data_IF_504428081943
#
_entry.id   IF_504428081943
#
_cell.length_a   1.000
_cell.length_b   1.000
_cell.length_c   1.000
_cell.angle_alpha   90.00
_cell.angle_beta   90.00
_cell.angle_gamma   90.00
#
_symmetry.space_group_name_H-M   'P 1'
#
loop_
_entity.id
_entity.type
_entity.pdbx_description
1 polymer ?
#
# COMPACT_ATOMS: atom_id res chain seq x y z
N UNK A 1 72.76 -2.50 37.31
CA UNK A 1 72.03 -2.87 35.88
C UNK A 1 70.13 -3.16 36.12
N UNK A 2 69.81 -1.84 35.73
CA UNK A 2 68.15 -1.64 36.45
C UNK A 2 67.45 -2.62 35.18
N UNK A 3 66.75 -2.98 35.39
CA UNK A 3 65.66 -3.99 34.93
C UNK A 3 64.01 -2.87 34.96
N UNK A 4 63.85 -2.52 33.60
CA UNK A 4 62.29 -1.50 33.16
C UNK A 4 61.24 -2.71 32.92
N UNK A 5 60.60 -2.44 33.76
CA UNK A 5 58.97 -2.87 33.56
C UNK A 5 58.20 -2.19 32.30
N UNK A 6 57.85 -2.84 31.48
CA UNK A 6 57.07 -1.97 30.80
C UNK A 6 55.68 -2.42 31.45
N UNK A 7 54.71 -1.49 31.84
CA UNK A 7 53.39 -2.04 32.11
C UNK A 7 52.73 -1.44 30.39
N UNK A 8 51.96 -2.67 29.51
CA UNK A 8 50.97 -1.85 28.76
C UNK A 8 49.72 -2.25 29.14
N UNK A 9 49.26 -0.38 29.23
CA UNK A 9 47.59 -0.58 29.60
C UNK A 9 46.62 -0.58 28.21
N UNK A 10 45.78 -1.47 28.22
CA UNK A 10 45.20 -1.62 27.03
C UNK A 10 43.79 -1.30 27.61
N UNK A 11 43.79 0.23 26.86
CA UNK A 11 42.10 0.95 27.22
C UNK A 11 41.42 0.25 26.27
N UNK A 12 40.12 -0.59 26.76
CA UNK A 12 38.94 -1.06 26.53
C UNK A 12 38.20 0.53 26.00
N UNK A 13 38.02 1.10 24.62
CA UNK A 13 36.74 2.16 24.63
C UNK A 13 35.59 1.01 24.47
N UNK A 14 34.94 1.20 25.21
CA UNK A 14 33.51 1.12 24.78
C UNK A 14 32.87 2.02 23.94
N UNK A 15 32.59 1.16 22.41
CA UNK A 15 31.88 2.16 21.67
C UNK A 15 30.52 2.15 21.96
N UNK A 16 29.97 2.92 22.42
CA UNK A 16 28.62 3.64 22.37
C UNK A 16 27.84 3.40 20.96
N UNK A 17 27.23 2.54 20.70
CA UNK A 17 26.05 2.69 19.57
C UNK A 17 25.45 4.25 19.35
N UNK A 18 25.95 5.31 19.26
CA UNK A 18 24.84 6.70 18.61
C UNK A 18 24.09 6.27 17.83
N UNK A 19 22.43 6.49 18.53
CA UNK A 19 21.70 6.04 17.68
C UNK A 19 21.99 7.06 16.53
N UNK A 20 21.89 7.00 15.13
CA UNK A 20 21.50 7.82 13.96
C UNK A 20 20.37 8.98 14.39
N UNK A 21 20.52 10.05 14.10
CA UNK A 21 20.10 11.09 14.35
C UNK A 21 18.68 10.84 13.21
N UNK A 22 17.31 10.39 13.76
CA UNK A 22 16.03 10.10 13.23
C UNK A 22 16.00 11.36 12.00
N UNK A 23 16.62 11.71 10.67
CA UNK A 23 16.37 12.60 10.08
C UNK A 23 15.00 13.18 9.92
N UNK A 24 15.19 14.36 10.42
CA UNK A 24 14.08 15.42 11.02
C UNK A 24 13.61 16.07 9.54
N UNK A 25 12.67 15.29 8.99
CA UNK A 25 11.55 15.16 7.94
C UNK A 25 11.16 17.12 8.26
N UNK A 26 11.09 17.76 7.31
CA UNK A 26 10.28 19.04 6.93
C UNK A 26 8.91 19.39 7.98
N UNK A 27 9.10 20.34 8.54
CA UNK A 27 7.27 20.31 8.98
C UNK A 27 6.08 19.41 8.79
N UNK A 28 6.63 19.27 7.12
CA UNK A 28 5.70 18.49 6.26
C UNK A 28 6.44 17.88 4.98
N UNK A 29 5.92 16.39 4.54
CA UNK A 29 6.45 16.01 3.61
C UNK A 29 5.09 15.78 2.27
N UNK A 30 5.21 15.26 1.20
CA UNK A 30 4.48 14.75 0.38
C UNK A 30 5.22 13.52 -0.13
N UNK A 31 3.98 12.93 -0.74
CA UNK A 31 3.55 11.80 -1.17
C UNK A 31 2.53 11.28 -2.37
N UNK A 32 3.28 11.18 -3.22
CA UNK A 32 1.99 10.42 -4.32
C UNK A 32 1.08 9.17 -3.91
N UNK A 33 -0.21 9.21 -4.82
CA UNK A 33 -1.37 8.43 -4.74
C UNK A 33 -1.72 7.70 -5.75
N UNK A 34 -1.47 6.92 -6.53
CA UNK A 34 -2.32 6.41 -7.95
C UNK A 34 -2.13 4.89 -8.01
N UNK A 35 -3.27 4.44 -8.66
CA UNK A 35 -3.92 3.07 -8.98
C UNK A 35 -4.95 2.88 -9.81
N UNK A 36 -5.11 1.29 -10.00
CA UNK A 36 -6.48 1.03 -11.06
C UNK A 36 -5.73 2.10 -12.55
N UNK A 37 -4.57 1.81 -13.05
CA UNK A 37 -4.46 2.21 -14.43
C UNK A 37 -3.46 1.16 -14.72
N UNK A 38 -3.40 0.89 -15.94
CA UNK A 38 -4.02 1.81 -17.13
C UNK A 38 -4.84 1.06 -18.14
N UNK A 39 -5.31 -0.22 -17.94
CA UNK A 39 -6.59 -1.10 -18.50
C UNK A 39 -6.22 -1.03 -19.99
N UNK A 40 -5.09 -1.18 -20.28
CA UNK A 40 -5.12 -1.53 -22.38
C UNK A 40 -6.10 -1.85 -23.16
N UNK A 41 -6.76 -3.21 -22.54
CA UNK A 41 -7.17 -4.08 -23.08
C UNK A 41 -8.32 -4.53 -22.43
N UNK A 42 -9.05 -4.00 -21.32
CA UNK A 42 -10.50 -4.11 -20.91
C UNK A 42 -11.78 -4.02 -21.78
N UNK A 43 -12.63 -4.81 -22.07
CA UNK A 43 -13.67 -5.17 -22.75
C UNK A 43 -14.54 -3.37 -22.79
N UNK A 44 -14.02 -2.75 -21.58
CA UNK A 44 -15.00 -1.43 -21.05
C UNK A 44 -14.09 -0.83 -21.80
N UNK A 45 -12.77 -0.41 -22.63
CA UNK A 45 -11.83 0.69 -23.08
C UNK A 45 -11.81 0.31 -24.44
N UNK A 46 -12.75 1.96 -24.53
CA UNK A 46 -13.41 2.29 -25.91
C UNK A 46 -11.70 3.17 -27.03
N UNK A 47 -10.70 3.26 -26.02
CA UNK A 47 -9.75 3.95 -26.55
C UNK A 47 -9.07 3.22 -27.02
N UNK A 48 -8.15 4.00 -28.32
CA UNK A 48 -6.81 2.76 -28.97
C UNK A 48 -6.01 2.56 -27.54
N UNK A 49 -5.31 1.43 -27.65
CA UNK A 49 -4.62 1.33 -26.70
C UNK A 49 -3.02 1.62 -26.57
N UNK A 50 -2.52 2.49 -27.33
CA UNK A 50 -1.37 3.38 -27.48
C UNK A 50 -1.79 4.76 -27.21
N UNK A 51 -3.28 5.25 -26.99
CA UNK A 51 -3.63 6.27 -26.27
C UNK A 51 -3.47 6.23 -24.83
N UNK A 52 -4.21 5.29 -24.65
CA UNK A 52 -4.24 5.04 -23.18
C UNK A 52 -2.94 4.76 -22.69
N UNK A 53 -1.89 4.52 -23.38
CA UNK A 53 -0.39 4.06 -22.85
C UNK A 53 0.37 5.38 -22.65
N UNK A 54 0.05 6.52 -24.29
CA UNK A 54 0.05 8.08 -23.69
C UNK A 54 -0.60 8.77 -22.58
N UNK A 55 -1.42 8.19 -22.19
CA UNK A 55 -2.03 9.03 -20.58
C UNK A 55 -1.46 8.13 -19.49
N UNK A 56 -1.41 7.11 -19.08
CA UNK A 56 -0.46 6.48 -18.21
C UNK A 56 0.95 7.11 -18.12
N UNK A 57 1.63 7.51 -18.98
CA UNK A 57 3.23 7.85 -19.28
C UNK A 57 3.05 9.23 -18.48
N UNK A 58 2.04 9.78 -19.14
CA UNK A 58 1.96 11.34 -18.71
C UNK A 58 1.68 11.36 -17.02
N UNK A 59 0.66 10.18 -16.89
CA UNK A 59 0.65 10.08 -14.74
C UNK A 59 2.24 9.65 -14.50
N UNK A 60 2.76 8.78 -14.91
CA UNK A 60 4.03 8.88 -14.50
C UNK A 60 5.13 10.10 -14.36
N UNK A 61 4.81 10.69 -15.60
CA UNK A 61 5.81 11.55 -15.88
C UNK A 61 5.57 12.68 -14.57
N UNK A 62 3.93 13.13 -14.52
CA UNK A 62 4.08 14.46 -13.94
C UNK A 62 4.10 13.39 -12.37
N UNK A 63 3.94 12.43 -11.76
CA UNK A 63 4.77 12.12 -10.53
C UNK A 63 6.17 11.93 -10.22
N UNK A 64 6.51 11.86 -11.68
CA UNK A 64 8.76 12.17 -11.25
C UNK A 64 8.54 13.49 -11.46
N UNK A 65 8.20 14.27 -12.12
CA UNK A 65 8.52 15.77 -11.67
C UNK A 65 7.99 16.65 -10.50
N UNK A 66 7.39 15.56 -9.60
CA UNK A 66 6.61 16.22 -8.65
C UNK A 66 7.77 16.49 -7.30
N UNK A 67 7.95 17.13 -6.50
CA UNK A 67 8.51 17.13 -5.24
C UNK A 67 7.56 16.54 -4.19
N UNK A 68 7.86 15.26 -4.35
CA UNK A 68 7.40 14.15 -3.69
C UNK A 68 8.59 13.17 -3.13
N UNK A 69 8.29 12.55 -1.53
CA UNK A 69 9.15 12.00 -0.93
C UNK A 69 9.32 10.17 -1.27
N UNK A 70 7.85 9.94 -2.39
CA UNK A 70 7.68 8.47 -2.30
C UNK A 70 6.57 8.68 -3.04
N UNK A 71 6.23 7.16 -3.77
CA UNK A 71 4.57 6.95 -4.40
C UNK A 71 4.47 5.87 -3.59
N UNK A 72 2.88 5.49 -3.65
CA UNK A 72 2.30 4.94 -3.21
C UNK A 72 1.10 4.13 -4.30
N UNK A 73 1.61 3.25 -5.15
CA UNK A 73 0.73 2.33 -6.04
C UNK A 73 -0.37 1.11 -5.42
N UNK A 74 -1.69 1.57 -5.31
CA UNK A 74 -2.51 0.94 -4.58
C UNK A 74 -3.22 -0.79 -5.62
N UNK A 75 -2.52 -0.83 -6.41
CA UNK A 75 -2.47 -2.07 -7.59
C UNK A 75 -3.63 -2.15 -8.33
N UNK A 76 -3.59 -2.79 -9.61
CA UNK A 76 -4.36 -2.81 -10.89
C UNK A 76 -3.66 -2.18 -11.94
N UNK A 77 -2.24 -2.50 -11.76
CA UNK A 77 -1.37 -1.96 -13.13
C UNK A 77 -2.37 -2.72 -14.30
N UNK A 78 -2.72 -4.30 -14.28
CA UNK A 78 -3.21 -4.83 -15.39
C UNK A 78 -4.61 -4.48 -15.62
N UNK A 79 -4.98 -4.98 -16.41
CA UNK A 79 -6.34 -5.56 -17.10
C UNK A 79 -6.41 -7.20 -17.05
N UNK A 80 -7.87 -7.69 -16.25
CA UNK A 80 -7.94 -8.94 -16.10
C UNK A 80 -8.01 -9.70 -17.24
N UNK A 81 -7.74 -10.01 -18.64
CA UNK A 81 -7.54 -10.10 -19.84
C UNK A 81 -6.38 -10.34 -20.35
N UNK A 82 -5.30 -9.49 -19.87
CA UNK A 82 -3.39 -9.25 -19.71
C UNK A 82 -2.76 -9.49 -18.63
N UNK A 83 -2.45 -10.76 -18.61
CA UNK A 83 -1.68 -11.30 -17.56
C UNK A 83 -0.48 -11.80 -17.85
N UNK A 84 0.11 -11.64 -18.61
CA UNK A 84 1.57 -12.16 -19.28
C UNK A 84 2.33 -11.75 -18.96
N UNK A 85 3.70 -12.86 -18.93
CA UNK A 85 4.75 -12.09 -17.76
C UNK A 85 5.17 -10.95 -18.70
N UNK A 86 5.01 -10.58 -19.69
CA UNK A 86 5.35 -9.71 -20.53
C UNK A 86 5.24 -8.23 -19.36
N UNK A 87 4.14 -7.99 -19.29
CA UNK A 87 3.14 -7.17 -18.66
C UNK A 87 3.39 -7.19 -17.26
N UNK A 88 3.87 -7.82 -16.26
CA UNK A 88 4.33 -8.05 -14.93
C UNK A 88 5.52 -7.09 -15.39
N UNK A 89 6.75 -7.57 -16.19
CA UNK A 89 8.22 -7.04 -16.47
C UNK A 89 7.88 -5.28 -16.69
N UNK A 90 7.20 -4.89 -17.60
CA UNK A 90 6.73 -4.00 -18.34
C UNK A 90 6.65 -3.04 -17.18
N UNK A 91 5.67 -3.27 -16.37
CA UNK A 91 5.01 -2.58 -14.83
C UNK A 91 6.37 -2.48 -14.14
N UNK A 92 6.87 -3.46 -13.83
CA UNK A 92 8.36 -3.22 -12.90
C UNK A 92 8.94 -2.11 -13.73
N UNK A 93 9.05 -2.30 -15.14
CA UNK A 93 10.60 -1.57 -15.52
C UNK A 93 9.63 -0.26 -15.06
N UNK A 94 8.60 -0.01 -15.63
CA UNK A 94 8.07 1.50 -14.94
C UNK A 94 8.11 2.14 -13.84
N UNK A 95 7.97 1.39 -12.84
CA UNK A 95 8.18 1.51 -11.51
C UNK A 95 9.36 1.74 -11.05
N UNK A 96 10.56 0.69 -11.74
CA UNK A 96 12.07 1.47 -11.47
C UNK A 96 12.87 2.44 -12.35
N UNK A 97 11.98 2.71 -13.47
CA UNK A 97 12.18 4.22 -14.01
C UNK A 97 11.82 5.09 -13.11
N UNK A 98 10.86 5.37 -12.20
CA UNK A 98 10.26 6.31 -11.25
C UNK A 98 11.59 6.92 -10.22
N UNK A 99 12.23 8.23 -10.53
CA UNK A 99 12.95 8.74 -9.99
C UNK A 99 12.73 8.88 -8.00
N UNK A 100 11.42 8.06 -7.78
CA UNK A 100 10.99 7.86 -6.11
C UNK A 100 11.03 6.56 -5.81
N UNK A 101 11.53 6.57 -4.57
CA UNK A 101 10.65 5.24 -3.50
C UNK A 101 9.56 4.74 -4.15
N UNK A 102 9.45 3.77 -4.54
CA UNK A 102 7.76 2.91 -4.85
C UNK A 102 7.30 2.34 -4.38
N UNK A 103 6.27 2.22 -3.02
CA UNK A 103 5.35 1.40 -2.52
C UNK A 103 4.36 0.52 -3.32
N UNK A 104 4.50 -0.73 -3.67
CA UNK A 104 3.52 -1.15 -4.49
C UNK A 104 2.61 -1.98 -3.84
N UNK A 105 1.09 -2.39 -3.86
CA UNK A 105 0.75 -3.20 -3.35
C UNK A 105 -0.50 -3.85 -4.65
N UNK A 106 -0.75 -5.32 -4.98
CA UNK A 106 -1.03 -5.46 -5.80
C UNK A 106 -2.67 -5.95 -5.70
N UNK A 107 -3.18 -5.64 -6.88
CA UNK A 107 -5.07 -5.37 -7.04
C UNK A 107 -5.24 -7.00 -7.54
N UNK A 108 -6.59 -7.27 -7.74
CA UNK A 108 -7.36 -8.12 -8.16
C UNK A 108 -6.93 -8.17 -9.85
N UNK A 109 -6.48 -7.90 -10.66
CA UNK A 109 -6.34 -7.73 -12.02
C UNK A 109 -4.93 -8.49 -12.63
N UNK A 110 -3.74 -8.06 -11.38
CA UNK A 110 -2.37 -8.77 -11.41
C UNK A 110 -2.37 -10.44 -11.35
N UNK A 111 -3.17 -11.12 -10.57
CA UNK A 111 -3.70 -12.02 -10.56
C UNK A 111 -4.57 -13.44 -10.66
N UNK A 112 -5.60 -12.50 -9.80
CA UNK A 112 -7.27 -13.29 -9.49
C UNK A 112 -7.97 -13.18 -10.50
N UNK A 113 -8.02 -12.10 -11.14
CA UNK A 113 -8.50 -12.06 -12.68
C UNK A 113 -8.13 -12.89 -13.92
N UNK A 114 -7.27 -13.30 -13.54
CA UNK A 114 -6.23 -14.08 -14.66
C UNK A 114 -6.96 -14.90 -15.40
N UNK A 115 -8.27 -16.21 -14.51
CA UNK A 115 -8.81 -16.90 -15.29
C UNK A 115 -9.35 -16.43 -16.60
N UNK A 116 -9.78 -14.99 -16.62
CA UNK A 116 -10.54 -14.61 -17.75
C UNK A 116 -9.15 -14.05 -19.11
N UNK A 117 -8.18 -14.88 -19.01
CA UNK A 117 -6.74 -14.84 -19.92
C UNK A 117 -6.65 -16.05 -19.90
N UNK A 118 -6.57 -17.55 -19.50
CA UNK A 118 -6.95 -18.45 -19.30
C UNK A 118 -6.02 -18.92 -18.70
N UNK A 119 -4.94 -18.35 -17.87
CA UNK A 119 -4.31 -18.42 -16.89
C UNK A 119 -4.65 -19.50 -15.04
N UNK A 120 -3.76 -19.57 -14.39
CA UNK A 120 -4.01 -20.37 -13.32
C UNK A 120 -3.83 -18.81 -11.96
N UNK A 121 -5.13 -18.34 -11.55
CA UNK A 121 -4.51 -17.45 -10.70
C UNK A 121 -3.20 -17.70 -9.49
N UNK A 122 -3.23 -18.88 -9.09
CA UNK A 122 -2.19 -18.85 -8.46
C UNK A 122 -1.06 -18.76 -8.80
N UNK A 123 -0.76 -19.33 -10.12
CA UNK A 123 0.38 -19.52 -10.84
C UNK A 123 1.00 -18.03 -10.96
N UNK A 124 -0.15 -17.13 -11.40
CA UNK A 124 0.24 -15.81 -11.44
C UNK A 124 0.20 -14.69 -10.46
N UNK A 125 -0.14 -15.65 -8.82
CA UNK A 125 0.01 -15.01 -7.46
C UNK A 125 1.49 -15.54 -7.52
N UNK A 126 1.97 -16.14 -7.46
CA UNK A 126 3.47 -16.83 -7.58
C UNK A 126 4.59 -16.11 -8.35
N UNK A 127 3.99 -15.83 -9.73
CA UNK A 127 4.67 -15.29 -10.45
C UNK A 127 5.03 -13.42 -9.89
N UNK A 128 4.00 -12.68 -9.50
CA UNK A 128 3.64 -11.76 -9.21
C UNK A 128 4.90 -11.53 -7.76
N UNK A 129 4.57 -12.49 -7.19
CA UNK A 129 5.91 -12.27 -5.68
C UNK A 129 7.25 -12.64 -6.23
N UNK A 130 7.47 -13.13 -7.92
CA UNK A 130 8.94 -13.55 -7.82
C UNK A 130 9.50 -12.12 -8.53
N UNK A 131 8.42 -11.24 -8.93
CA UNK A 131 8.78 -10.09 -9.72
C UNK A 131 9.21 -8.65 -8.56
N UNK A 132 7.62 -8.42 -7.97
CA UNK A 132 7.81 -7.38 -7.34
C UNK A 132 7.64 -7.46 -5.46
N UNK A 133 8.34 -8.27 -4.91
CA UNK A 133 8.67 -8.79 -3.97
C UNK A 133 9.87 -9.18 -3.42
N UNK A 134 10.82 -8.72 -3.90
CA UNK A 134 12.05 -9.23 -3.99
C UNK A 134 12.82 -8.21 -2.79
N UNK A 135 14.27 -8.54 -2.29
CA UNK A 135 14.45 -7.96 -0.90
C UNK A 135 14.01 -6.96 -0.30
N UNK A 136 14.47 -5.73 0.96
CA UNK A 136 13.62 -5.32 1.66
C UNK A 136 13.91 -3.67 1.15
N UNK A 137 13.49 -3.55 0.15
CA UNK A 137 13.52 -2.39 -0.65
C UNK A 137 12.26 -1.69 -0.93
N UNK A 138 12.01 -0.56 -0.65
CA UNK A 138 11.01 -0.42 -1.89
C UNK A 138 11.25 -0.24 -3.53
N UNK A 139 10.67 -0.66 -4.73
CA UNK A 139 10.82 -0.28 -6.01
C UNK A 139 11.51 1.32 -5.78
N UNK A 140 11.88 1.93 -7.70
CA UNK A 140 12.53 3.15 -8.04
C UNK A 140 13.60 3.05 -7.77
N UNK A 141 14.36 4.37 -8.74
CA UNK A 141 15.55 4.74 -8.88
C UNK A 141 15.88 5.21 -8.03
N UNK A 142 15.42 5.74 -6.70
CA UNK A 142 15.84 5.82 -5.14
C UNK A 142 14.65 4.84 -4.21
N UNK A 143 15.95 4.02 -3.54
CA UNK A 143 14.93 3.33 -2.68
C UNK A 143 14.41 3.62 -1.11
N UNK A 144 13.35 3.00 -0.58
CA UNK A 144 13.61 3.23 0.94
C UNK A 144 13.73 2.06 1.33
N UNK A 145 13.91 1.73 2.74
CA UNK A 145 13.70 0.53 3.45
C UNK A 145 12.51 0.24 3.72
N UNK A 146 12.18 -0.76 3.77
CA UNK A 146 10.56 -1.49 4.24
C UNK A 146 11.01 -2.94 5.03
N UNK A 147 10.19 -3.10 5.89
CA UNK A 147 9.94 -4.59 6.57
C UNK A 147 9.41 -5.31 5.88
N UNK A 148 9.29 -6.44 5.88
CA UNK A 148 7.92 -7.63 5.35
C UNK A 148 7.35 -8.47 6.43
N UNK A 149 6.26 -8.44 6.65
CA UNK A 149 5.61 -10.03 7.24
C UNK A 149 6.43 -11.24 7.09
N UNK A 150 6.79 -11.79 6.02
CA UNK A 150 7.74 -12.81 5.13
C UNK A 150 9.03 -12.94 6.25
N UNK A 151 9.37 -12.59 6.76
CA UNK A 151 10.18 -12.10 7.65
C UNK A 151 10.14 -12.93 9.13
N UNK A 152 8.94 -13.10 9.02
CA UNK A 152 8.15 -13.78 10.73
C UNK A 152 8.03 -15.02 10.34
N UNK A 153 8.51 -16.06 11.47
CA UNK A 153 8.09 -17.32 11.42
C UNK A 153 6.91 -17.68 11.14
N UNK A 154 6.31 -18.62 10.19
CA UNK A 154 4.95 -18.81 9.77
C UNK A 154 4.35 -18.22 8.66
N UNK A 155 5.14 -16.81 8.21
CA UNK A 155 4.21 -16.37 7.34
C UNK A 155 4.91 -15.52 6.31
N UNK A 156 5.89 -16.77 5.69
CA UNK A 156 7.17 -16.76 4.61
C UNK A 156 6.52 -16.73 3.53
N UNK A 157 5.42 -16.63 3.06
CA UNK A 157 4.84 -17.05 1.77
C UNK A 157 3.66 -15.39 1.59
N UNK A 158 3.70 -14.44 2.65
CA UNK A 158 3.36 -13.21 2.36
C UNK A 158 4.04 -11.98 2.46
N UNK A 159 4.86 -12.01 1.16
CA UNK A 159 6.55 -11.20 0.67
C UNK A 159 5.18 -10.01 0.62
N UNK A 160 4.25 -9.63 -0.01
CA UNK A 160 3.59 -8.35 -0.67
C UNK A 160 2.94 -7.63 0.81
N UNK A 161 2.94 -8.16 1.95
CA UNK A 161 2.78 -7.54 3.31
C UNK A 161 3.92 -6.69 3.22
N UNK A 162 3.76 -5.21 3.77
CA UNK A 162 5.05 -4.43 4.16
C UNK A 162 4.61 -3.49 4.97
N UNK A 163 5.53 -3.05 5.62
CA UNK A 163 5.26 -1.61 6.11
C UNK A 163 6.59 -0.98 6.37
N UNK A 164 6.56 0.39 6.35
CA UNK A 164 8.06 1.26 6.55
C UNK A 164 7.79 2.77 7.44
N UNK A 165 8.44 3.06 7.72
CA UNK A 165 8.06 4.38 8.34
C UNK A 165 9.00 5.82 7.69
N UNK A 166 8.20 6.75 7.79
CA UNK A 166 8.54 8.14 7.11
C UNK A 166 7.47 9.21 7.64
N UNK A 167 8.25 10.14 7.64
CA UNK A 167 8.43 11.34 8.55
C UNK A 167 7.30 11.36 9.73
N UNK A 168 8.01 10.08 10.63
CA UNK A 168 7.10 10.00 11.82
C UNK A 168 6.18 8.96 12.00
N UNK A 169 5.60 8.81 10.74
CA UNK A 169 4.50 7.76 10.44
C UNK A 169 4.71 6.42 10.04
N UNK A 170 3.60 5.38 10.51
CA UNK A 170 3.69 3.80 10.12
C UNK A 170 2.70 3.90 8.80
N UNK A 171 3.46 3.18 7.69
CA UNK A 171 2.42 3.14 6.64
C UNK A 171 2.71 1.66 6.75
N UNK A 172 1.48 0.73 6.15
CA UNK A 172 1.12 -0.55 6.43
C UNK A 172 0.44 -1.08 4.81
N UNK A 173 1.03 -1.80 4.21
CA UNK A 173 0.26 -2.31 3.24
C UNK A 173 0.16 -3.66 3.02
N UNK A 174 -0.97 -3.78 3.04
CA UNK A 174 -1.58 -5.44 3.67
C UNK A 174 -2.60 -6.05 1.51
N UNK A 175 -2.42 -7.07 1.42
CA UNK A 175 -2.87 -7.31 0.24
C UNK A 175 -4.04 -7.70 0.42
N UNK A 176 -5.43 -7.11 0.17
CA UNK A 176 -6.54 -7.11 0.21
C UNK A 176 -6.68 -5.99 -0.72
N UNK A 177 -7.14 -7.23 -2.55
CA UNK A 177 -8.23 -7.30 -3.50
C UNK A 177 -9.49 -7.02 -3.49
N UNK A 178 -9.94 -6.37 -4.76
CA UNK A 178 -11.42 -6.68 -5.26
C UNK A 178 -11.74 -8.43 -5.92
N UNK A 179 -12.72 -8.06 -6.36
CA UNK A 179 -13.10 -9.50 -6.71
C UNK A 179 -13.68 -10.41 -5.74
N UNK A 180 -14.25 -9.94 -5.02
CA UNK A 180 -14.35 -10.75 -3.49
C UNK A 180 -13.41 -11.17 -2.85
N UNK A 181 -12.04 -10.78 -3.22
CA UNK A 181 -10.55 -10.94 -2.09
C UNK A 181 -10.40 -12.65 -2.54
N UNK A 182 -11.18 -12.80 -3.23
CA UNK A 182 -10.79 -14.79 -3.55
C UNK A 182 -11.21 -15.17 -2.49
N UNK A 183 -12.13 -14.86 -1.77
CA UNK A 183 -13.54 -16.08 -0.99
C UNK A 183 -13.68 -16.72 -1.83
N UNK A 184 -14.55 -16.84 -2.83
CA UNK A 184 -14.90 -17.78 -3.94
C UNK A 184 -16.36 -17.58 -3.34
N UNK A 185 -17.48 -18.09 -3.96
CA UNK A 185 -18.53 -18.27 -4.15
C UNK A 185 -19.33 -19.13 -3.25
N UNK A 186 -18.48 -20.68 -2.98
CA UNK A 186 -19.31 -21.27 -1.56
C UNK A 186 -18.91 -21.13 -0.48
N UNK A 187 -19.67 -21.95 -0.08
CA UNK A 187 -19.85 -21.78 1.39
C UNK A 187 -18.69 -21.76 2.43
N UNK A 188 -17.55 -22.81 1.90
CA UNK A 188 -16.21 -22.75 2.12
C UNK A 188 -15.93 -22.03 1.48
N UNK A 189 -14.92 -20.68 2.45
CA UNK A 189 -14.12 -20.00 1.58
C UNK A 189 -12.71 -21.08 1.13
N UNK A 190 -12.27 -20.43 -0.30
CA UNK A 190 -10.69 -20.81 -0.51
C UNK A 190 -9.54 -20.59 -0.04
N UNK A 191 -9.05 -21.82 0.46
CA UNK A 191 -7.94 -21.90 0.98
C UNK A 191 -6.88 -20.61 1.41
N UNK A 192 -6.46 -20.30 -0.11
CA UNK A 192 -5.68 -18.84 -0.29
C UNK A 192 -6.67 -17.92 0.59
N UNK A 193 -7.50 -17.29 0.14
CA UNK A 193 -8.16 -16.51 1.16
C UNK A 193 -7.99 -16.79 2.77
N UNK A 194 -8.23 -17.85 3.20
CA UNK A 194 -8.26 -18.04 4.81
C UNK A 194 -7.13 -17.32 5.01
N UNK A 195 -5.99 -18.14 4.90
CA UNK A 195 -4.30 -18.14 4.92
C UNK A 195 -4.19 -16.51 4.94
N UNK A 196 -4.12 -15.87 4.02
CA UNK A 196 -3.51 -14.50 3.33
C UNK A 196 -4.88 -13.73 4.39
N UNK A 197 -6.19 -13.68 4.47
CA UNK A 197 -7.15 -12.78 5.60
C UNK A 197 -6.90 -13.08 6.76
N UNK A 198 -6.48 -14.31 7.34
CA UNK A 198 -5.23 -14.46 8.89
C UNK A 198 -4.54 -13.33 8.91
N UNK A 199 -3.33 -13.54 7.81
CA UNK A 199 -1.88 -12.90 7.25
C UNK A 199 -2.14 -11.09 7.69
N UNK A 200 -3.18 -11.13 7.32
CA UNK A 200 -3.81 -9.60 6.57
C UNK A 200 -3.78 -9.09 8.30
N UNK A 201 -5.10 -9.80 8.81
CA UNK A 201 -5.29 -9.36 10.21
C UNK A 201 -4.17 -9.47 11.12
N UNK A 202 -3.42 -10.37 11.57
CA UNK A 202 -2.23 -10.27 12.09
C UNK A 202 -1.08 -9.50 11.79
N UNK A 203 -1.10 -9.43 10.42
CA UNK A 203 0.21 -7.90 10.27
C UNK A 203 -0.62 -6.46 10.42
N UNK A 204 -1.78 -6.05 9.88
CA UNK A 204 -2.46 -4.80 10.53
C UNK A 204 -2.71 -4.48 12.06
N UNK A 205 -2.97 -5.79 13.03
CA UNK A 205 -2.82 -6.02 14.18
C UNK A 205 -1.38 -5.48 14.99
N UNK A 206 0.20 -6.45 14.56
CA UNK A 206 0.65 -5.83 14.89
C UNK A 206 1.46 -4.29 14.50
N UNK A 207 1.23 -3.93 13.13
CA UNK A 207 1.35 -2.69 13.24
C UNK A 207 0.44 -1.93 13.90
N UNK A 208 -0.25 -1.74 14.46
CA UNK A 208 -1.27 -0.54 15.20
C UNK A 208 -0.50 -0.74 16.37
N UNK A 209 0.12 -2.17 16.88
CA UNK A 209 0.40 -2.04 18.36
C UNK A 209 2.11 -1.83 18.25
N UNK A 210 2.68 -1.76 17.31
CA UNK A 210 3.66 -0.91 17.34
C UNK A 210 3.52 0.68 17.26
N UNK A 211 2.13 0.89 16.67
CA UNK A 211 2.25 2.40 16.80
C UNK A 211 1.49 2.40 18.09
N UNK A 212 1.14 2.39 18.64
CA UNK A 212 0.89 3.07 20.02
C UNK A 212 1.90 2.25 20.93
N UNK A 213 2.60 1.28 21.38
CA UNK A 213 3.90 1.29 21.60
C UNK A 213 5.19 2.40 21.47
N UNK A 214 4.82 2.41 20.63
CA UNK A 214 5.99 3.70 19.63
C UNK A 214 5.64 5.21 19.88
N UNK A 215 3.88 5.91 19.98
CA UNK A 215 3.25 6.38 20.12
C UNK A 215 3.59 7.31 18.91
N UNK A 216 3.17 6.65 17.91
CA UNK A 216 3.61 7.04 16.60
C UNK A 216 2.22 8.25 16.41
N UNK A 217 1.97 9.18 15.71
CA UNK A 217 0.96 9.92 15.11
C UNK A 217 -0.14 10.01 14.58
N UNK A 218 0.74 8.93 13.68
CA UNK A 218 -0.68 8.09 12.51
C UNK A 218 -0.25 6.73 12.03
N UNK A 219 -1.31 6.02 11.48
CA UNK A 219 -1.16 4.72 10.94
C UNK A 219 -1.81 5.36 9.43
N UNK A 220 -0.84 5.19 8.15
CA UNK A 220 -1.59 4.96 6.76
C UNK A 220 -1.57 3.22 6.55
N UNK A 221 -2.54 3.03 6.34
CA UNK A 221 -2.87 1.34 5.82
C UNK A 221 -3.30 1.50 4.08
N UNK A 222 -2.72 0.63 3.48
CA UNK A 222 -3.09 1.02 2.15
C UNK A 222 -3.29 -0.59 1.77
N UNK A 223 -4.30 -0.72 0.73
CA UNK A 223 -5.25 -2.11 0.22
C UNK A 223 -5.36 -1.59 -1.26
N UNK A 224 -5.62 -2.54 -2.17
CA UNK A 224 -6.44 -2.26 -3.45
C UNK A 224 -7.79 -1.80 -3.17
N UNK A 225 -8.71 -3.03 -2.55
CA UNK A 225 -9.91 -3.57 -2.65
C UNK A 225 -10.64 -2.10 -1.77
N UNK A 226 -11.73 -2.32 -2.83
CA UNK A 226 -13.14 -1.31 -2.17
C UNK A 226 -14.12 -2.46 -0.94
N UNK A 227 -13.63 -2.72 0.28
CA UNK A 227 -14.86 -3.25 1.28
C UNK A 227 -15.87 -3.19 1.44
N UNK A 228 -16.61 -2.16 0.58
CA UNK A 228 -17.79 -1.80 0.81
C UNK A 228 -18.63 -1.35 1.91
N UNK A 229 -18.20 -0.33 2.95
CA UNK A 229 -18.08 -0.08 4.25
C UNK A 229 -20.10 -0.19 4.48
N UNK A 230 -20.40 0.68 3.53
CA UNK A 230 -21.98 1.53 3.21
C UNK A 230 -22.71 0.16 3.49
N UNK A 231 -22.16 -0.87 3.19
CA UNK A 231 -23.02 -2.52 3.81
C UNK A 231 -22.89 -2.87 5.13
N UNK A 232 -21.64 -2.96 5.73
CA UNK A 232 -20.99 -3.05 6.54
C UNK A 232 -22.10 -2.33 7.91
N UNK A 233 -21.84 -1.09 7.98
CA UNK A 233 -22.77 0.18 8.25
C UNK A 233 -24.27 -0.45 8.41
N UNK A 234 -24.47 -0.71 7.15
CA UNK A 234 -26.25 -1.56 7.86
C UNK A 234 -26.42 -2.34 8.01
N UNK A 235 -25.39 -3.64 8.57
CA UNK A 235 -25.46 -4.89 9.14
C UNK A 235 -25.71 -5.78 8.38
N UNK A 236 -25.12 -5.81 6.84
CA UNK A 236 -24.92 -6.29 5.73
C UNK A 236 -23.76 -6.97 5.27
N UNK A 237 -22.82 -7.14 6.22
CA UNK A 237 -21.41 -7.57 5.85
C UNK A 237 -21.04 -8.30 4.61
N UNK A 238 -20.33 -8.18 3.73
CA UNK A 238 -19.68 -9.13 2.64
C UNK A 238 -18.86 -9.61 3.72
N UNK A 239 -19.06 -11.13 3.22
CA UNK A 239 -17.99 -12.01 3.91
C UNK A 239 -16.79 -12.03 3.37
N UNK A 240 -16.71 -11.60 2.61
CA UNK A 240 -15.14 -11.28 2.12
C UNK A 240 -13.92 -10.55 2.68
N UNK A 241 -15.05 -9.27 3.59
CA UNK A 241 -14.24 -8.72 4.25
C UNK A 241 -14.91 -8.53 5.80
N UNK A 242 -15.33 -8.91 6.02
CA UNK A 242 -16.14 -8.61 6.89
C UNK A 242 -15.38 -9.15 8.62
N UNK A 243 -14.26 -9.71 8.22
CA UNK A 243 -13.70 -10.39 9.55
C UNK A 243 -12.60 -9.08 9.43
N UNK A 244 -11.83 -8.71 8.46
CA UNK A 244 -10.81 -7.58 7.55
C UNK A 244 -11.31 -6.32 8.70
N UNK A 245 -12.72 -5.52 8.50
CA UNK A 245 -13.49 -4.85 8.54
C UNK A 245 -13.95 -4.53 10.28
N UNK A 246 -14.40 -6.05 10.72
CA UNK A 246 -14.22 -5.76 12.21
C UNK A 246 -13.06 -5.73 12.98
N UNK A 247 -11.69 -6.17 12.60
CA UNK A 247 -10.26 -5.80 13.11
C UNK A 247 -10.00 -4.68 12.94
N UNK A 248 -10.44 -3.97 12.08
CA UNK A 248 -9.67 -2.51 11.61
C UNK A 248 -10.56 -1.61 12.18
N UNK A 249 -12.05 -1.64 12.51
CA UNK A 249 -12.52 -1.33 13.51
C UNK A 249 -12.20 -1.10 14.81
N UNK A 250 -11.48 -2.30 15.45
CA UNK A 250 -11.33 -2.56 16.92
C UNK A 250 -9.82 -2.05 17.32
N UNK A 251 -9.14 -1.71 15.68
CA UNK A 251 -7.85 -1.41 15.95
C UNK A 251 -7.63 -0.11 15.75
N UNK A 252 -8.73 1.15 14.75
CA UNK A 252 -8.71 2.49 14.76
C UNK A 252 -10.03 2.83 16.26
N UNK A 253 -11.00 2.22 16.74
CA UNK A 253 -11.55 2.66 17.63
C UNK A 253 -10.09 2.40 19.21
N UNK A 254 -9.24 1.90 18.95
CA UNK A 254 -8.02 1.68 20.33
C UNK A 254 -6.81 2.92 19.96
N UNK A 255 -6.84 3.79 18.85
CA UNK A 255 -5.82 4.40 18.40
C UNK A 255 -5.91 5.86 18.61
N UNK A 256 -5.48 6.48 19.18
CA UNK A 256 -5.60 7.78 19.68
C UNK A 256 -5.47 8.35 18.34
N UNK A 257 -4.49 8.51 17.62
CA UNK A 257 -3.97 9.45 16.35
C UNK A 257 -4.94 8.76 15.02
N UNK A 258 -4.60 9.71 14.15
CA UNK A 258 -5.68 9.34 12.74
C UNK A 258 -5.28 8.65 12.39
N UNK A 259 -6.11 7.85 11.09
CA UNK A 259 -5.90 6.70 10.57
C UNK A 259 -6.07 7.08 8.85
N UNK A 260 -5.28 6.94 8.14
CA UNK A 260 -5.93 6.98 6.67
C UNK A 260 -5.78 5.96 5.79
N UNK A 261 -6.83 5.41 4.82
CA UNK A 261 -6.85 4.54 4.39
C UNK A 261 -6.51 4.38 3.23
N UNK A 262 -5.98 4.44 1.95
CA UNK A 262 -4.90 4.45 0.63
C UNK A 262 -5.81 3.33 -0.07
N UNK A 263 -6.42 3.87 -1.05
CA UNK A 263 -6.98 2.95 -1.73
C UNK A 263 -7.77 2.36 -3.47
N UNK A 264 -7.94 1.61 -4.00
CA UNK A 264 -8.98 1.90 -5.39
C UNK A 264 -9.91 1.15 -5.30
N UNK A 265 -9.96 0.23 -6.38
CA UNK A 265 -10.87 -0.68 -7.27
C UNK A 265 -12.25 0.09 -7.60
N UNK A 266 -12.53 1.30 -7.34
CA UNK A 266 -14.37 2.19 -8.08
C UNK A 266 -13.73 2.77 -8.81
N UNK A 267 -12.34 3.29 -8.90
CA UNK A 267 -12.01 4.17 -10.12
C UNK A 267 -12.71 5.82 -9.86
N UNK A 268 -13.08 5.59 -8.42
CA UNK A 268 -13.69 7.34 -8.61
C UNK A 268 -12.94 7.79 -7.18
N UNK A 269 -12.39 8.69 -7.80
CA UNK A 269 -11.51 9.67 -6.58
C UNK A 269 -12.98 9.91 -5.43
N UNK A 270 -12.45 10.17 -4.27
CA UNK A 270 -13.23 10.53 -2.88
C UNK A 270 -12.32 10.49 -1.56
N UNK A 271 -12.70 11.41 -0.69
CA UNK A 271 -12.33 11.47 0.55
C UNK A 271 -13.54 11.40 1.76
N UNK A 272 -13.76 10.69 2.17
CA UNK A 272 -14.50 10.52 3.24
C UNK A 272 -13.88 9.79 4.69
N UNK A 273 -14.98 9.89 5.50
CA UNK A 273 -14.93 9.00 6.79
C UNK A 273 -16.18 8.11 6.52
N UNK A 274 -15.53 6.52 6.20
CA UNK A 274 -16.59 5.59 5.79
C UNK A 274 -16.89 4.80 7.00
N UNK A 275 -16.94 4.64 8.16
CA UNK A 275 -16.62 3.78 9.24
C UNK A 275 -17.28 4.49 10.35
N UNK A 276 -18.93 4.23 11.27
CA UNK A 276 -19.16 4.39 11.70
C UNK A 276 -19.41 3.00 13.32
N UNK A 277 -19.02 3.22 14.21
CA UNK A 277 -19.41 2.69 15.49
C UNK A 277 -20.92 1.26 14.96
N UNK A 278 -20.94 0.32 15.37
CA UNK A 278 -22.35 -0.26 15.03
C UNK A 278 -23.14 -0.10 16.03
N UNK A 279 -22.63 0.05 16.81
CA UNK A 279 -23.13 0.04 18.71
C UNK A 279 -24.17 1.00 19.02
N UNK A 280 -22.90 2.15 18.92
CA UNK A 280 -23.26 3.44 19.18
C UNK A 280 -24.25 4.71 17.96
N UNK A 281 -23.33 3.89 16.31
CA UNK A 281 -23.55 4.71 14.84
C UNK A 281 -23.56 6.06 14.69
N UNK A 282 -21.98 5.88 15.81
CA UNK A 282 -21.25 7.81 15.92
C UNK A 282 -20.19 7.40 14.68
N UNK A 283 -19.91 8.01 14.34
CA UNK A 283 -18.51 8.29 13.10
C UNK A 283 -17.31 7.80 13.97
N UNK A 284 -16.68 6.87 13.66
CA UNK A 284 -14.87 7.65 13.58
C UNK A 284 -14.58 8.33 13.08
N UNK A 285 -14.21 9.28 14.24
CA UNK A 285 -13.76 10.17 13.06
C UNK A 285 -12.18 10.40 13.39
N UNK A 286 -11.55 9.49 13.77
CA UNK A 286 -9.89 9.35 13.42
C UNK A 286 -9.64 8.84 12.28
N UNK A 287 -10.63 8.38 11.51
CA UNK A 287 -10.43 7.18 10.10
C UNK A 287 -11.03 8.21 9.43
N UNK A 288 -9.94 8.47 8.07
CA UNK A 288 -10.27 8.71 6.94
C UNK A 288 -9.72 8.34 5.71
N UNK A 289 -10.99 7.88 4.76
CA UNK A 289 -10.15 7.03 3.58
C UNK A 289 -10.44 8.22 2.39
N UNK A 290 -9.03 7.87 1.92
CA UNK A 290 -8.91 8.16 0.04
C UNK A 290 -9.01 6.93 -0.83
N UNK A 291 -9.62 6.56 -2.08
CA UNK A 291 -10.01 6.44 -2.84
C UNK A 291 -9.27 7.23 -3.89
N UNK A 292 -8.06 6.51 -4.83
CA UNK A 292 -7.25 7.80 -6.06
C UNK A 292 -8.38 7.11 -7.15
N UNK A 293 -7.91 7.91 -8.22
CA UNK A 293 -8.01 7.57 -9.60
C UNK A 293 -8.22 6.55 -10.31
N UNK A 294 -8.96 6.20 -11.39
CA UNK A 294 -8.31 5.24 -12.32
C UNK A 294 -9.19 5.09 -13.69
N UNK A 295 -8.94 4.65 -14.31
CA UNK A 295 -9.20 4.12 -15.74
C UNK A 295 -10.66 4.28 -15.86
N UNK A 296 -10.99 5.20 -16.75
CA UNK A 296 -10.33 6.27 -18.26
C UNK A 296 -10.28 7.38 -17.23
N UNK A 297 -10.14 7.63 -16.21
CA UNK A 297 -9.76 8.95 -15.40
C UNK A 297 -8.51 9.11 -14.78
N UNK A 298 -7.61 8.89 -15.57
CA UNK A 298 -6.39 8.84 -14.70
C UNK A 298 -5.44 9.93 -14.47
N UNK A 299 -5.59 10.21 -13.34
CA UNK A 299 -4.84 11.15 -12.62
C UNK A 299 -3.83 10.75 -11.08
N UNK A 300 -3.87 11.53 -10.49
CA UNK A 300 -3.14 11.20 -9.00
C UNK A 300 -3.56 11.66 -7.55
N UNK A 301 -2.90 11.03 -7.13
CA UNK A 301 -3.60 12.23 -5.80
C UNK A 301 -2.19 12.70 -4.56
N UNK A 302 -1.94 13.92 -4.78
CA UNK A 302 -0.85 14.65 -3.63
C UNK A 302 -1.39 14.51 -2.28
N UNK A 303 -0.68 13.90 -1.31
CA UNK A 303 -0.93 13.64 0.05
C UNK A 303 0.23 14.64 0.77
N UNK A 304 -0.20 15.89 1.03
CA UNK A 304 0.78 15.77 2.19
C UNK A 304 0.35 16.09 3.72
N UNK A 305 1.46 15.13 4.55
CA UNK A 305 1.46 14.85 5.82
C UNK A 305 2.42 16.16 6.77
N UNK A 306 1.71 16.66 7.33
CA UNK A 306 2.17 17.50 8.64
C UNK A 306 2.12 17.38 9.78
N UNK A 307 3.50 17.68 10.42
CA UNK A 307 3.81 17.38 11.92
C UNK A 307 3.10 18.14 12.58
N UNK A 308 2.49 19.14 12.62
CA UNK A 308 2.56 20.08 13.50
C UNK A 308 0.65 20.26 13.51
N UNK A 309 -0.34 19.79 12.58
CA UNK A 309 -1.44 19.74 12.32
C UNK A 309 -2.63 18.74 13.04
N UNK A 310 -3.82 19.20 13.66
CA UNK A 310 -5.19 18.80 14.19
C UNK A 310 -5.51 17.53 13.12
N UNK A 311 -5.39 18.52 11.31
CA UNK A 311 -5.90 17.74 10.88
C UNK A 311 -4.28 17.10 9.36
N UNK A 312 -3.70 16.04 10.27
CA UNK A 312 -2.27 15.91 9.59
C UNK A 312 -2.20 15.60 8.28
N UNK A 313 -3.40 15.28 7.39
CA UNK A 313 -3.12 14.99 5.81
C UNK A 313 -4.20 15.61 4.77
N UNK A 314 -3.49 16.37 4.53
CA UNK A 314 -4.26 16.78 3.02
C UNK A 314 -4.24 16.56 2.31
N UNK A 315 -5.10 16.55 1.52
CA UNK A 315 -5.74 15.38 0.19
C UNK A 315 -5.60 16.23 -1.17
N UNK A 316 -4.86 16.43 -2.25
CA UNK A 316 -5.30 17.09 -3.18
C UNK A 316 -5.06 16.20 -4.63
N UNK A 317 -6.56 16.30 -5.58
CA UNK A 317 -6.21 15.96 -6.97
C UNK A 317 -5.73 16.13 -7.89
N UNK A 318 -4.93 15.94 -8.66
CA UNK A 318 -3.82 15.94 -8.93
C UNK A 318 -4.58 15.66 -11.15
N UNK A 319 -4.63 16.80 -11.41
CA UNK A 319 -5.60 16.66 -12.84
C UNK A 319 -4.48 16.64 -13.61
N UNK A 320 -4.35 14.90 -13.89
CA UNK A 320 -3.11 15.33 -15.72
C UNK A 320 -4.01 15.37 -16.69
N UNK A 321 -3.36 16.49 -17.52
CA UNK A 321 -3.69 17.31 -18.52
C UNK A 321 -3.72 16.22 -20.04
N UNK A 322 -4.93 15.22 -20.15
CA UNK A 322 -4.83 14.32 -21.44
C UNK A 322 -5.33 15.17 -22.71
N UNK A 323 -4.54 15.22 -23.63
CA UNK A 323 -5.17 15.59 -25.21
C UNK A 323 -6.08 14.73 -25.05
N UNK A 324 -7.37 14.76 -26.18
CA UNK A 324 -7.94 14.44 -26.59
C UNK A 324 -7.40 13.92 -27.57
N UNK A 325 -8.03 12.17 -28.06
CA UNK A 325 -7.38 11.71 -29.43
C UNK A 325 -7.66 12.79 -30.68
#
# INVERSE_FOLDING_TARGET
MAAGLCLLLAAAGCVSEEDAPAARVADSYRFALVGDMPYYADPGTQLPPEFVAAQYAAVLQEIDDADVEFVVHVGDTNSSRVCADSVYAERYAEFEALGHPVFYTPGDNEWLECDNAGLDPMEQLEHLRSTFTQGDESLGGRTLPLERQSSQSGYETFREHVRWRFGGDLYVALHVVGGGNNRGPDAEPRAEFVERNEAVIAWMRQSFELARQESLPSVVIVIHANPRWERFNRGEPNPSFSAFLEALHVEVDAFDGPVLLLHGDTHTFRVDKPISNPETGELLTNFTRVETFGHPRMHWVLITASSEDVDRFDVQPMIVSQTRP
#
